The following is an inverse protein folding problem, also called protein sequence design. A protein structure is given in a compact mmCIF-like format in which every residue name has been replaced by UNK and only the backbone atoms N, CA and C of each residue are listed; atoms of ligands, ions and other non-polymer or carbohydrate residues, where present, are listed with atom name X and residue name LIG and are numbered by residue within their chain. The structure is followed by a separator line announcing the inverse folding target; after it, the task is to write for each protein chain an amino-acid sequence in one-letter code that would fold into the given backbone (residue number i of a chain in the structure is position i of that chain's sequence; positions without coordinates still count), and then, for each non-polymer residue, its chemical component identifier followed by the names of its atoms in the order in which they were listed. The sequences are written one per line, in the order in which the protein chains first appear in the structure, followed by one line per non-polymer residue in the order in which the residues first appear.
data_IF_590030560616
#
_entry.id   IF_590030560616
#
_cell.length_a   1.000
_cell.length_b   1.000
_cell.length_c   1.000
_cell.angle_alpha   90.00
_cell.angle_beta   90.00
_cell.angle_gamma   90.00
#
_symmetry.space_group_name_H-M   'P 1'
#
loop_
_entity.id
_entity.type
_entity.pdbx_description
1 polymer ?
#
# COMPACT_ATOMS: atom_id res chain seq x y z
N UNK A 1 -4.53 -20.71 -26.71
CA UNK A 1 -6.15 -20.29 -25.50
C UNK A 1 -6.14 -20.07 -24.52
N UNK A 2 -6.33 -22.22 -24.13
CA UNK A 2 -6.42 -22.69 -23.07
C UNK A 2 -5.52 -22.24 -21.93
N UNK A 3 -4.12 -22.73 -22.31
CA UNK A 3 -3.13 -22.60 -20.96
C UNK A 3 -2.78 -21.02 -20.66
N UNK A 4 -3.19 -19.79 -21.70
CA UNK A 4 -3.05 -18.75 -20.86
C UNK A 4 -4.54 -17.92 -20.59
N UNK A 5 -5.77 -18.32 -20.52
CA UNK A 5 -6.43 -18.83 -19.09
C UNK A 5 -6.28 -19.32 -17.96
N UNK A 6 -5.73 -20.09 -18.03
CA UNK A 6 -5.45 -20.97 -16.76
C UNK A 6 -4.34 -20.06 -16.00
N UNK A 7 -2.99 -19.63 -16.73
CA UNK A 7 -2.19 -19.13 -15.82
C UNK A 7 -3.09 -17.61 -15.63
N UNK A 8 -3.93 -16.78 -16.66
CA UNK A 8 -4.54 -15.38 -16.10
C UNK A 8 -5.23 -15.49 -15.18
N UNK A 9 -5.73 -16.71 -14.71
CA UNK A 9 -7.18 -17.16 -13.27
C UNK A 9 -6.03 -17.53 -12.17
N UNK A 10 -5.17 -18.03 -12.35
CA UNK A 10 -3.69 -18.21 -11.41
C UNK A 10 -3.25 -17.34 -10.92
N UNK A 11 -2.63 -15.81 -11.77
CA UNK A 11 -2.41 -14.93 -11.08
C UNK A 11 -3.55 -14.23 -11.05
N UNK A 12 -4.74 -14.14 -11.29
CA UNK A 12 -5.72 -13.22 -10.53
C UNK A 12 -6.10 -13.60 -9.53
N UNK A 13 -6.06 -14.57 -8.81
CA UNK A 13 -6.24 -16.19 -7.86
C UNK A 13 -4.77 -15.63 -6.54
N UNK A 14 -3.80 -15.47 -7.13
CA UNK A 14 -2.72 -14.72 -6.72
C UNK A 14 -2.89 -13.64 -5.92
N UNK A 15 -3.10 -12.72 -7.02
CA UNK A 15 -3.06 -11.27 -6.90
C UNK A 15 -4.56 -11.02 -5.62
N UNK A 16 -5.22 -11.47 -6.05
CA UNK A 16 -6.13 -11.40 -4.57
C UNK A 16 -6.12 -12.12 -3.48
N UNK A 17 -5.75 -13.39 -3.37
CA UNK A 17 -5.31 -13.98 -2.31
C UNK A 17 -4.48 -13.04 -1.19
N UNK A 18 -3.08 -12.61 -2.39
CA UNK A 18 -2.11 -11.49 -1.86
C UNK A 18 -2.93 -10.14 -1.39
N UNK A 19 -3.65 -9.58 -1.77
CA UNK A 19 -4.70 -8.49 -1.04
C UNK A 19 -5.00 -8.64 0.17
N UNK A 20 -6.03 -10.07 0.19
CA UNK A 20 -6.38 -9.81 1.73
C UNK A 20 -5.10 -10.31 2.73
N UNK A 21 -4.56 -11.08 2.55
CA UNK A 21 -3.24 -11.53 3.05
C UNK A 21 -2.51 -9.71 3.64
N UNK A 22 -2.42 -8.77 2.91
CA UNK A 22 -2.29 -7.62 3.45
C UNK A 22 -3.09 -6.56 3.93
N UNK A 23 -4.46 -6.99 3.71
CA UNK A 23 -5.62 -6.44 4.47
C UNK A 23 -6.01 -6.81 5.80
N UNK A 24 -5.31 -8.41 6.03
CA UNK A 24 -5.76 -8.76 7.15
C UNK A 24 -4.42 -8.27 8.67
N UNK A 25 -3.32 -7.85 7.59
CA UNK A 25 -2.14 -7.48 8.23
C UNK A 25 -1.86 -6.27 8.40
N UNK A 26 -2.87 -5.32 7.80
CA UNK A 26 -2.68 -3.93 8.46
C UNK A 26 -4.10 -3.94 9.28
N UNK A 27 -5.16 -4.61 9.65
CA UNK A 27 -6.10 -4.56 10.88
C UNK A 27 -5.67 -5.23 11.71
N UNK A 28 -4.81 -6.20 11.36
CA UNK A 28 -4.25 -6.31 12.99
C UNK A 28 -2.70 -5.70 13.87
N UNK A 29 -2.69 -4.44 12.96
CA UNK A 29 -1.55 -3.72 13.51
C UNK A 29 -2.55 -2.05 14.37
N UNK A 30 -4.24 -2.44 13.83
CA UNK A 30 -5.13 -1.95 14.73
C UNK A 30 -4.81 -0.24 14.41
N UNK A 31 -3.97 -0.13 13.70
CA UNK A 31 -3.81 1.94 13.34
C UNK A 31 -5.35 2.24 12.83
N UNK A 32 -5.46 3.45 13.81
CA UNK A 32 -6.44 3.89 13.44
C UNK A 32 -5.86 6.01 12.70
N UNK A 33 -6.49 6.56 11.33
CA UNK A 33 -5.81 7.20 10.82
C UNK A 33 -6.56 8.82 11.92
N UNK A 34 -5.34 9.23 11.84
CA UNK A 34 -5.20 10.55 12.82
C UNK A 34 -6.96 11.65 12.75
N UNK A 35 -7.09 12.04 14.14
CA UNK A 35 -8.48 12.36 13.75
C UNK A 35 -7.80 14.45 13.03
N UNK A 36 -7.11 14.69 12.55
CA UNK A 36 -6.93 15.93 12.02
C UNK A 36 -6.35 16.09 10.42
N UNK A 37 -6.44 14.50 10.22
CA UNK A 37 -5.68 13.99 8.23
C UNK A 37 -6.99 14.69 7.78
N UNK A 38 -6.77 14.93 6.35
CA UNK A 38 -7.43 15.63 5.61
C UNK A 38 -8.44 14.50 5.08
N UNK A 39 -8.22 13.62 5.04
CA UNK A 39 -9.00 11.86 4.96
C UNK A 39 -8.85 11.01 5.59
N UNK A 40 -10.23 10.35 5.65
CA UNK A 40 -10.31 9.11 6.63
C UNK A 40 -9.96 9.33 7.54
N UNK A 41 -9.86 10.36 8.23
CA UNK A 41 -9.73 10.49 9.74
C UNK A 41 -10.61 10.16 10.61
N UNK A 42 -10.31 9.43 11.46
CA UNK A 42 -10.51 8.56 12.50
C UNK A 42 -11.46 7.02 11.93
N UNK A 43 -10.71 6.40 10.40
CA UNK A 43 -11.10 5.13 10.18
C UNK A 43 -9.59 4.48 10.77
N UNK A 44 -9.86 3.69 10.61
CA UNK A 44 -9.14 2.17 10.71
C UNK A 44 -8.26 2.18 9.61
N UNK A 45 -6.99 1.84 9.59
CA UNK A 45 -5.94 1.30 8.49
C UNK A 45 -6.48 0.14 8.22
N UNK A 46 -7.13 -0.09 6.83
CA UNK A 46 -7.30 -1.19 6.53
C UNK A 46 -7.09 -1.43 5.08
N UNK A 47 -6.39 -0.66 4.40
CA UNK A 47 -6.66 -0.49 2.81
C UNK A 47 -5.66 0.60 2.16
N UNK A 48 -5.06 0.34 1.12
CA UNK A 48 -4.19 1.25 0.57
C UNK A 48 -4.41 2.81 0.56
N UNK A 49 -5.27 3.48 0.31
CA UNK A 49 -5.61 4.49 0.96
C UNK A 49 -5.60 5.42 2.32
N UNK A 50 -6.34 4.82 3.03
CA UNK A 50 -6.19 5.22 4.58
C UNK A 50 -4.74 4.66 5.29
N UNK A 51 -3.97 3.84 4.32
CA UNK A 51 -2.26 3.99 4.85
C UNK A 51 -1.80 4.66 4.25
N UNK A 52 -2.25 5.47 3.14
CA UNK A 52 -1.48 6.71 2.57
C UNK A 52 -2.03 8.02 3.66
N UNK A 53 -3.23 7.96 3.82
CA UNK A 53 -3.58 8.98 4.36
C UNK A 53 -2.73 9.05 5.84
N UNK A 54 -2.67 8.04 6.24
CA UNK A 54 -1.95 8.18 7.53
C UNK A 54 -0.51 8.20 7.42
N UNK A 55 0.30 7.85 6.73
CA UNK A 55 1.85 8.01 5.93
C UNK A 55 2.12 9.77 5.79
N UNK A 56 0.59 10.76 5.28
CA UNK A 56 0.55 11.78 5.24
C UNK A 56 0.80 12.35 6.01
N UNK A 57 -0.45 12.53 7.28
CA UNK A 57 -0.95 12.67 8.47
C UNK A 57 0.73 12.64 9.26
N UNK A 58 1.43 11.69 9.52
CA UNK A 58 2.57 11.20 10.47
C UNK A 58 4.11 12.44 9.77
N UNK A 59 3.97 12.57 8.74
CA UNK A 59 4.77 12.95 7.69
C UNK A 59 4.57 14.41 8.42
N UNK A 60 3.31 14.89 8.44
CA UNK A 60 2.92 16.68 8.70
C UNK A 60 3.40 17.18 9.92
N UNK A 61 3.37 15.91 10.88
CA UNK A 61 3.20 16.45 12.50
C UNK A 61 4.65 15.89 12.91
N UNK A 62 5.29 15.19 12.16
CA UNK A 62 6.79 14.95 12.57
C UNK A 62 7.77 16.14 12.38
N UNK A 63 7.33 16.72 10.66
CA UNK A 63 7.77 18.12 9.94
C UNK A 63 7.84 19.68 10.88
N UNK A 64 6.12 19.38 11.56
CA UNK A 64 5.68 20.27 12.47
C UNK A 64 6.77 20.49 13.17
N UNK A 65 6.75 19.41 13.84
CA UNK A 65 7.55 19.13 15.18
C UNK A 65 9.47 19.29 14.80
N UNK A 66 9.49 18.65 13.78
CA UNK A 66 11.10 19.53 13.01
C UNK A 66 11.33 20.79 13.10
N UNK A 67 10.12 21.72 12.92
CA UNK A 67 10.51 23.20 12.58
C UNK A 67 10.62 22.73 10.63
N UNK A 68 9.66 22.10 10.55
CA UNK A 68 10.15 21.80 8.81
C UNK A 68 11.67 20.95 8.50
N UNK A 69 12.11 20.62 8.94
CA UNK A 69 13.21 20.30 9.25
C UNK A 69 12.79 18.38 8.59
N UNK A 70 13.70 17.93 7.38
CA UNK A 70 13.51 16.34 7.67
C UNK A 70 14.66 15.67 8.17
N UNK A 71 14.64 14.11 8.65
CA UNK A 71 15.50 13.78 9.51
C UNK A 71 17.32 14.33 9.33
N UNK A 72 17.43 14.26 8.16
CA UNK A 72 18.83 14.60 7.64
C UNK A 72 19.34 15.78 7.92
N UNK A 73 18.34 16.64 8.32
CA UNK A 73 19.13 18.22 8.08
C UNK A 73 18.59 18.60 9.53
N UNK A 74 18.25 17.50 10.71
CA UNK A 74 18.43 17.99 12.08
C UNK A 74 19.95 17.29 12.80
N UNK A 75 20.21 18.04 13.84
CA UNK A 75 21.61 17.90 14.11
C UNK A 75 21.70 16.66 14.95
N UNK A 76 22.57 15.71 15.13
CA UNK A 76 22.67 14.55 15.90
C UNK A 76 22.74 14.50 17.13
N UNK A 77 22.53 15.40 17.59
CA UNK A 77 22.01 16.27 19.03
C UNK A 77 20.82 16.44 19.57
N UNK A 78 19.77 17.13 18.47
CA UNK A 78 18.54 17.47 18.44
C UNK A 78 17.44 16.53 19.02
N UNK A 79 16.68 16.78 19.54
CA UNK A 79 15.59 16.47 20.99
C UNK A 79 14.55 15.67 20.48
N UNK A 80 14.22 16.07 19.00
CA UNK A 80 12.63 15.79 17.95
C UNK A 80 13.68 14.72 17.09
N UNK A 81 14.73 14.56 16.82
CA UNK A 81 15.71 13.42 15.68
C UNK A 81 15.46 12.51 15.35
N UNK A 82 15.18 11.79 16.85
CA UNK A 82 14.36 9.96 17.30
C UNK A 82 12.97 10.17 17.05
N UNK A 83 12.50 11.15 17.22
CA UNK A 83 11.08 11.26 16.58
C UNK A 83 10.40 11.44 15.12
N UNK A 84 11.40 12.40 14.61
CA UNK A 84 12.26 12.28 12.85
C UNK A 84 11.99 10.74 12.33
N UNK A 85 12.77 10.28 12.97
CA UNK A 85 13.50 8.89 12.32
C UNK A 85 12.34 7.86 12.50
N UNK A 86 11.47 7.66 13.67
CA UNK A 86 9.98 6.79 14.22
C UNK A 86 9.37 6.98 12.61
N UNK A 87 8.68 8.53 12.81
CA UNK A 87 8.08 8.69 11.74
C UNK A 87 8.41 8.75 10.25
N UNK A 88 9.31 8.54 10.35
CA UNK A 88 10.79 7.96 8.50
C UNK A 88 10.15 6.47 8.78
N UNK A 89 10.24 5.50 9.70
CA UNK A 89 10.03 4.26 9.44
C UNK A 89 8.29 3.34 9.37
N UNK A 90 7.67 4.35 10.57
CA UNK A 90 6.17 4.29 10.28
C UNK A 90 5.57 4.05 9.15
N UNK A 91 6.34 5.59 8.64
CA UNK A 91 5.89 5.90 6.98
C UNK A 91 6.07 4.87 6.19
N UNK A 92 7.51 4.81 6.19
CA UNK A 92 8.00 3.31 5.53
C UNK A 92 7.37 2.05 5.35
N UNK A 93 7.07 1.62 6.46
CA UNK A 93 6.25 0.55 6.54
C UNK A 93 4.97 0.51 5.83
N UNK A 94 4.03 1.85 6.34
CA UNK A 94 2.68 2.00 5.59
C UNK A 94 2.76 2.05 4.04
N UNK A 95 4.01 2.65 3.38
CA UNK A 95 4.59 2.81 2.06
C UNK A 95 4.05 1.08 1.46
N UNK A 96 4.84 0.85 2.30
CA UNK A 96 5.41 -0.75 1.93
C UNK A 96 4.17 -1.52 1.68
N UNK A 97 3.02 -1.36 2.43
CA UNK A 97 1.71 -1.76 2.14
C UNK A 97 0.96 -1.61 1.31
N UNK A 98 1.21 -0.17 1.04
CA UNK A 98 0.95 0.37 -0.38
C UNK A 98 1.18 -0.19 -1.49
N UNK A 99 2.11 0.28 -1.56
CA UNK A 99 3.30 -1.08 -2.50
C UNK A 99 2.42 -2.37 -2.80
N UNK A 100 2.63 -3.46 -1.84
CA UNK A 100 2.03 -4.50 -2.27
C UNK A 100 0.43 -4.89 -2.09
N UNK A 101 -0.08 -4.00 -2.16
CA UNK A 101 -1.61 -3.97 -2.68
C UNK A 101 -1.44 -3.23 -3.83
N UNK A 102 -0.82 -2.18 -4.37
CA UNK A 102 -0.63 -1.94 -5.79
C UNK A 102 0.24 -3.33 -6.81
N UNK A 103 1.35 -4.10 -6.05
CA UNK A 103 1.38 -5.13 -7.18
C UNK A 103 0.64 -6.35 -6.78
N UNK A 104 -0.54 -7.02 -6.06
CA UNK A 104 -1.51 -7.59 -5.88
C UNK A 104 -2.46 -6.83 -6.96
N UNK A 105 -2.52 -6.38 -7.16
CA UNK A 105 -3.92 -5.22 -8.19
C UNK A 105 -2.93 -5.33 -9.44
N UNK A 106 -2.00 -5.29 -9.25
CA UNK A 106 -1.51 -5.33 -10.75
C UNK A 106 -1.46 -7.18 -11.27
N UNK A 107 -0.84 -8.12 -10.34
CA UNK A 107 -1.02 -9.49 -10.82
C UNK A 107 -2.59 -9.81 -11.03
N UNK A 108 -3.88 -9.56 -10.26
CA UNK A 108 -5.18 -9.40 -10.97
C UNK A 108 -5.70 -8.93 -12.08
N UNK A 109 -4.91 -7.92 -12.13
CA UNK A 109 -4.81 -7.01 -13.56
C UNK A 109 -4.58 -7.78 -14.63
N UNK A 110 -3.38 -8.37 -14.90
CA UNK A 110 -2.51 -8.75 -15.62
C UNK A 110 -3.00 -10.42 -15.94
N UNK A 111 -3.42 -11.13 -14.79
CA UNK A 111 -4.15 -12.32 -14.94
C UNK A 111 -5.64 -11.98 -14.94
N UNK A 112 -6.82 -10.81 -15.39
CA UNK A 112 -7.75 -10.51 -16.08
C UNK A 112 -7.25 -10.52 -17.83
N UNK A 113 -5.94 -9.45 -17.85
CA UNK A 113 -6.04 -9.67 -19.41
C UNK A 113 -5.48 -10.51 -20.12
N UNK A 114 -4.60 -11.65 -19.21
CA UNK A 114 -4.57 -12.91 -19.97
C UNK A 114 -5.94 -13.54 -20.44
N UNK A 115 -6.38 -14.10 -19.81
CA UNK A 115 -7.68 -14.78 -19.74
C UNK A 115 -8.58 -14.05 -20.52
N UNK A 116 -8.63 -12.62 -20.78
CA UNK A 116 -9.13 -12.11 -22.29
C UNK A 116 -8.37 -12.60 -23.45
N UNK A 117 -7.50 -12.70 -23.47
CA UNK A 117 -6.43 -12.35 -24.61
C UNK A 117 -6.47 -14.10 -25.17
N UNK A 118 -6.46 -14.68 -23.52
CA UNK A 118 -6.88 -16.59 -24.20
C UNK A 118 -8.40 -17.06 -24.41
N UNK A 119 -9.24 -16.49 -24.44
CA UNK A 119 -10.73 -15.89 -24.58
C UNK A 119 -10.63 -15.64 -26.05
N UNK A 120 -9.52 -14.86 -26.28
CA UNK A 120 -9.74 -13.87 -27.68
C UNK A 120 -9.58 -14.99 -28.85
N UNK A 121 -8.15 -15.72 -28.32
CA UNK A 121 -7.64 -16.57 -28.99
C UNK A 121 -7.94 -18.52 -29.40
N UNK A 122 -8.85 -18.20 -28.88
CA UNK A 122 -9.99 -19.35 -28.73
C UNK A 122 -10.95 -19.22 -29.73
N UNK A 123 -11.38 -18.01 -30.01
CA UNK A 123 -12.72 -17.76 -30.72
C UNK A 123 -11.96 -17.37 -32.07
N UNK A 124 -11.07 -17.34 -32.53
CA UNK A 124 -10.22 -17.14 -33.51
C UNK A 124 -9.54 -18.31 -34.19
N UNK A 125 -9.40 -19.33 -33.29
CA UNK A 125 -9.03 -20.90 -33.67
C UNK A 125 -9.83 -21.05 -34.50
N UNK A 126 -9.30 -22.24 -35.88
CA UNK A 126 -10.57 -22.66 -36.59
C UNK A 126 -11.07 -23.77 -35.75
#
# INVERSE_FOLDING_TARGET
GLLTIIAGIVLMLGGATTWFVVTDQLKAANITVAEDADWFAGKTVNGPLDALSQAAIIDKHALEAAGGKTYAELDREDPVRATAMNAAFLRSSLFTSVVAYGVAAFAAGMGLMLVLIGWALRRLAP
#
